data_IF_106575108220
#
_entry.id   IF_106575108220
#
_cell.length_a   1.000
_cell.length_b   1.000
_cell.length_c   1.000
_cell.angle_alpha   90.00
_cell.angle_beta   90.00
_cell.angle_gamma   90.00
#
_symmetry.space_group_name_H-M   'P 1'
#
loop_
_entity.id
_entity.type
_entity.pdbx_description
1 polymer ?
#
# COMPACT_ATOMS: atom_id res chain seq x y z
N UNK A 1 7.38 4.21 -25.29
CA UNK A 1 7.56 2.99 -25.53
C UNK A 1 7.56 2.11 -24.68
N UNK A 2 7.91 1.64 -23.35
CA UNK A 2 7.76 1.10 -22.99
C UNK A 2 7.10 0.66 -22.20
N UNK A 3 6.67 1.55 -21.30
CA UNK A 3 5.36 1.92 -20.44
C UNK A 3 4.31 0.90 -20.70
N UNK A 4 4.08 0.33 -21.85
CA UNK A 4 2.95 -0.14 -22.01
C UNK A 4 2.72 -1.50 -21.49
N UNK A 5 3.35 -2.23 -21.12
CA UNK A 5 3.70 -2.94 -20.64
C UNK A 5 2.80 -3.06 -18.87
N UNK A 6 2.95 -1.89 -17.93
CA UNK A 6 2.36 -1.72 -16.93
C UNK A 6 1.23 -0.88 -16.89
N UNK A 7 0.10 -0.31 -17.55
CA UNK A 7 -0.81 0.27 -17.85
C UNK A 7 -1.63 0.13 -16.52
N UNK A 8 -1.53 -0.61 -15.82
CA UNK A 8 -2.42 -0.55 -14.29
C UNK A 8 -1.86 0.29 -13.56
N UNK A 9 -2.02 1.16 -12.70
CA UNK A 9 -1.59 1.95 -11.76
C UNK A 9 -1.32 1.51 -10.76
N UNK A 10 -0.51 1.51 -9.45
CA UNK A 10 -0.58 1.31 -8.32
C UNK A 10 -1.36 2.15 -7.18
N UNK A 11 -2.52 2.07 -6.96
CA UNK A 11 -3.20 2.98 -6.08
C UNK A 11 -2.95 2.40 -4.96
N UNK A 12 -3.38 3.46 -3.87
CA UNK A 12 -3.33 3.13 -2.34
C UNK A 12 -4.69 3.44 -1.40
N UNK A 13 -5.47 2.75 -0.60
CA UNK A 13 -5.92 2.77 0.24
C UNK A 13 -5.98 3.03 1.28
N UNK A 14 -6.57 3.55 2.21
CA UNK A 14 -6.57 3.40 3.78
C UNK A 14 -8.10 2.15 4.38
N UNK A 15 -7.06 1.48 4.60
CA UNK A 15 -8.12 0.61 5.22
C UNK A 15 -8.79 0.43 6.30
N UNK A 16 -7.71 0.99 7.26
CA UNK A 16 -8.46 1.25 8.70
C UNK A 16 -7.11 2.35 9.52
N UNK A 17 -7.86 3.02 10.39
CA UNK A 17 -7.66 4.02 11.36
C UNK A 17 -7.90 3.64 12.73
N UNK A 18 -6.69 3.51 13.45
CA UNK A 18 -7.48 3.24 14.87
C UNK A 18 -6.59 3.92 15.83
N UNK A 19 -7.09 3.85 17.13
CA UNK A 19 -5.93 4.42 18.51
C UNK A 19 -6.21 5.68 18.47
N UNK A 20 -5.85 6.07 19.68
CA UNK A 20 -6.24 7.96 19.76
C UNK A 20 -5.51 8.69 19.30
N UNK A 21 -5.73 9.83 18.93
CA UNK A 21 -5.14 10.66 18.07
C UNK A 21 -3.44 10.49 18.64
N UNK A 22 -2.53 11.04 19.79
CA UNK A 22 -1.05 10.67 19.93
C UNK A 22 -0.68 9.52 19.86
N UNK A 23 -1.71 8.33 19.35
CA UNK A 23 -1.56 6.98 19.06
C UNK A 23 -2.23 6.30 18.21
N UNK A 24 -1.89 6.60 17.13
CA UNK A 24 -2.82 6.00 15.88
C UNK A 24 -1.89 5.01 15.00
N UNK A 25 -2.84 4.50 15.16
CA UNK A 25 -2.42 3.41 13.51
C UNK A 25 -3.22 3.49 12.48
N UNK A 26 -2.24 3.31 11.00
CA UNK A 26 -3.23 3.12 9.87
C UNK A 26 -2.57 1.67 9.37
N UNK A 27 -3.86 1.30 8.64
CA UNK A 27 -3.60 0.02 7.72
C UNK A 27 -3.86 0.51 6.43
N UNK A 28 -2.84 0.55 5.23
CA UNK A 28 -3.21 1.05 4.09
C UNK A 28 -2.61 -0.03 3.09
N UNK A 29 -3.42 -0.36 1.71
CA UNK A 29 -3.47 -1.45 1.25
C UNK A 29 -2.90 -0.70 -0.24
N UNK A 30 -2.11 -1.18 -1.09
CA UNK A 30 -1.27 -1.09 -2.32
C UNK A 30 -1.97 -1.74 -3.36
N UNK A 31 -3.08 -1.67 -4.22
CA UNK A 31 -3.86 -2.00 -6.12
C UNK A 31 -2.86 -2.23 -6.91
N UNK A 32 -2.42 -2.96 -7.31
CA UNK A 32 -2.41 -2.52 -9.24
C UNK A 32 -3.79 -2.95 -9.80
N UNK A 33 -3.94 -2.00 -10.42
CA UNK A 33 -5.47 -2.11 -11.04
C UNK A 33 -6.71 -2.69 -10.42
N UNK A 34 -7.57 -3.44 -10.08
CA UNK A 34 -8.00 -3.79 -9.17
C UNK A 34 -7.83 -5.20 -8.08
N UNK A 35 -6.44 -5.45 -8.41
CA UNK A 35 -6.02 -6.13 -7.41
C UNK A 35 -5.00 -5.93 -6.19
N UNK A 36 -4.94 -6.01 -5.11
CA UNK A 36 -4.43 -6.12 -4.21
C UNK A 36 -3.39 -6.92 -4.12
N UNK A 37 -2.37 -5.83 -4.06
CA UNK A 37 -0.51 -7.00 -3.78
C UNK A 37 0.15 -6.74 -2.32
N UNK A 38 -0.41 -6.06 -1.57
CA UNK A 38 0.19 -5.43 -0.74
C UNK A 38 -0.42 -4.62 0.41
N UNK A 39 -0.11 -4.89 2.08
CA UNK A 39 -0.69 -4.21 2.87
C UNK A 39 0.56 -3.80 3.50
N UNK A 40 0.15 -2.68 4.10
CA UNK A 40 0.94 -2.03 5.46
C UNK A 40 0.46 -1.65 6.48
N UNK A 41 0.61 -1.83 7.62
CA UNK A 41 0.38 -1.28 9.17
C UNK A 41 1.55 -0.24 9.58
N UNK A 42 1.70 0.69 9.71
CA UNK A 42 2.45 2.07 10.11
C UNK A 42 1.71 2.85 11.39
N UNK A 43 2.68 3.34 12.29
CA UNK A 43 1.31 4.83 12.61
C UNK A 43 1.68 5.79 12.10
N UNK A 44 2.23 6.16 10.68
CA UNK A 44 1.22 7.56 9.88
C UNK A 44 1.65 6.93 8.81
N UNK A 45 0.47 7.84 7.97
CA UNK A 45 -0.14 7.19 6.81
C UNK A 45 1.19 6.89 5.79
N UNK A 46 2.40 7.66 5.92
CA UNK A 46 3.03 7.68 5.27
C UNK A 46 4.22 5.68 5.48
N UNK A 47 4.12 6.14 6.64
CA UNK A 47 5.01 4.69 7.37
C UNK A 47 4.06 3.53 6.30
N UNK A 48 2.63 3.20 6.87
CA UNK A 48 1.93 2.47 6.13
C UNK A 48 2.45 2.36 4.73
N UNK A 49 2.55 3.42 4.16
CA UNK A 49 2.28 3.44 2.92
C UNK A 49 3.10 2.27 2.48
N UNK A 50 4.86 2.36 3.19
CA UNK A 50 6.21 2.44 2.21
C UNK A 50 5.89 0.64 2.80
N UNK A 51 5.66 0.77 3.57
CA UNK A 51 4.96 -1.09 4.01
C UNK A 51 4.33 -1.68 3.08
N UNK A 52 3.43 -1.32 2.91
CA UNK A 52 2.59 -1.55 1.59
C UNK A 52 3.44 -1.92 0.51
N UNK A 53 3.99 -0.55 -0.20
CA UNK A 53 4.23 -0.48 -0.77
C UNK A 53 5.52 -1.72 -1.15
N UNK A 54 6.51 -2.10 0.05
CA UNK A 54 7.47 -2.89 0.30
C UNK A 54 6.88 -4.62 -0.43
N UNK A 55 5.92 -4.50 0.50
CA UNK A 55 5.18 -6.17 0.53
C UNK A 55 4.40 -6.11 -0.95
N UNK A 56 4.06 -5.16 -1.67
CA UNK A 56 3.29 -5.42 -2.90
C UNK A 56 4.61 -5.38 -3.91
N UNK A 57 6.04 -5.16 -3.64
CA UNK A 57 7.03 -5.19 -4.58
C UNK A 57 7.76 -6.72 -4.20
N UNK A 58 7.25 -6.75 -2.97
CA UNK A 58 8.23 -8.72 -2.40
C UNK A 58 6.69 -9.60 -3.50
N UNK A 59 5.27 -8.88 -3.53
CA UNK A 59 4.71 -10.44 -4.30
C UNK A 59 4.94 -10.22 -5.71
N UNK A 60 5.30 -8.67 -6.33
CA UNK A 60 5.31 -8.72 -7.70
C UNK A 60 6.69 -9.54 -7.99
N UNK A 61 7.69 -9.78 -7.07
CA UNK A 61 8.95 -10.33 -7.48
C UNK A 61 8.47 -12.04 -7.78
N UNK A 62 7.59 -12.39 -7.30
CA UNK A 62 7.25 -13.89 -7.03
C UNK A 62 7.14 -13.98 -8.73
#
# INVERSE_FOLDING_TARGET
LIQADYREELTYELIKEEGPDHDKSFEICVKLGEREIGRGLGRTKKAAEQLAAYHGLCELKK
#
